data_IF_066952612330
#
_entry.id   IF_066952612330
#
_cell.length_a   1.000
_cell.length_b   1.000
_cell.length_c   1.000
_cell.angle_alpha   90.00
_cell.angle_beta   90.00
_cell.angle_gamma   90.00
#
_symmetry.space_group_name_H-M   'P 1'
#
loop_
_entity.id
_entity.type
_entity.pdbx_description
1 polymer ?
#
# COMPACT_ATOMS: atom_id res chain seq x y z
N UNK A 1 -21.82 -6.75 -3.16
CA UNK A 1 -23.04 -7.20 -2.37
C UNK A 1 -23.47 -5.86 -2.50
N UNK A 2 -23.04 -4.62 -1.93
CA UNK A 2 -23.94 -3.49 -1.70
C UNK A 2 -23.91 -3.21 -3.25
N UNK A 3 -23.53 -3.05 -4.12
CA UNK A 3 -23.95 -2.69 -5.40
C UNK A 3 -24.91 -3.45 -5.71
N UNK A 4 -24.65 -4.72 -6.14
CA UNK A 4 -25.70 -6.04 -7.05
C UNK A 4 -26.88 -6.43 -6.00
N UNK A 5 -26.64 -6.71 -4.45
CA UNK A 5 -27.99 -7.32 -4.08
C UNK A 5 -28.49 -6.24 -2.85
N UNK A 6 -27.97 -4.94 -2.67
CA UNK A 6 -28.80 -3.93 -1.93
C UNK A 6 -29.24 -2.63 -3.20
N UNK A 7 -28.78 -2.85 -4.45
CA UNK A 7 -29.22 -1.76 -5.70
C UNK A 7 -28.68 -0.53 -5.25
N UNK A 8 -27.52 -0.03 -4.50
CA UNK A 8 -27.06 1.30 -4.04
C UNK A 8 -25.94 1.73 -5.48
N UNK A 9 -25.85 1.32 -6.66
CA UNK A 9 -25.35 1.26 -7.78
C UNK A 9 -24.33 1.85 -7.27
N UNK A 10 -23.08 3.47 -7.94
CA UNK A 10 -21.96 3.67 -7.64
C UNK A 10 -22.15 4.06 -6.56
N UNK A 11 -23.11 4.66 -5.94
CA UNK A 11 -22.93 4.82 -4.19
C UNK A 11 -22.42 3.37 -3.32
N UNK A 12 -22.49 2.41 -3.55
CA UNK A 12 -22.29 1.09 -2.99
C UNK A 12 -20.87 1.08 -2.39
N UNK A 13 -20.02 1.81 -3.65
CA UNK A 13 -18.74 1.26 -3.73
C UNK A 13 -18.04 2.42 -2.47
N UNK A 14 -18.55 3.43 -2.32
CA UNK A 14 -17.94 4.03 -1.16
C UNK A 14 -18.27 4.02 0.15
N UNK A 15 -19.56 3.56 0.12
CA UNK A 15 -20.20 2.94 1.27
C UNK A 15 -19.30 1.83 1.69
N UNK A 16 -19.04 0.96 0.65
CA UNK A 16 -17.89 -0.47 1.40
C UNK A 16 -16.71 0.01 2.06
N UNK A 17 -16.14 0.87 1.27
CA UNK A 17 -14.47 1.60 1.96
C UNK A 17 -14.69 2.06 3.00
N UNK A 18 -15.73 2.63 3.51
CA UNK A 18 -15.96 3.69 4.35
C UNK A 18 -16.21 2.42 5.58
N UNK A 19 -16.96 1.59 5.33
CA UNK A 19 -17.42 0.55 6.27
C UNK A 19 -15.94 -0.46 6.59
N UNK A 20 -14.93 -0.28 5.54
CA UNK A 20 -13.62 -1.35 6.04
C UNK A 20 -12.87 -0.32 6.48
N UNK A 21 -12.62 0.70 6.71
CA UNK A 21 -11.92 1.37 7.33
C UNK A 21 -12.71 1.50 8.31
N UNK A 22 -13.94 1.60 8.87
CA UNK A 22 -14.57 1.51 10.35
C UNK A 22 -14.11 0.24 11.10
N UNK A 23 -14.44 -0.94 10.16
CA UNK A 23 -14.02 -2.57 10.71
C UNK A 23 -12.57 -1.96 11.12
N UNK A 24 -11.79 -1.97 10.29
CA UNK A 24 -10.39 -2.02 10.98
C UNK A 24 -10.37 -0.79 11.96
N UNK A 25 -10.83 0.08 12.34
CA UNK A 25 -10.88 0.62 13.82
C UNK A 25 -11.21 -0.12 14.77
N UNK A 26 -12.32 -0.35 14.47
CA UNK A 26 -12.85 -1.33 15.69
C UNK A 26 -12.01 -2.64 16.06
N UNK A 27 -11.15 -3.43 15.27
CA UNK A 27 -10.35 -4.42 15.49
C UNK A 27 -9.62 -3.82 15.91
N UNK A 28 -8.74 -2.14 15.55
CA UNK A 28 -7.37 -2.10 16.27
C UNK A 28 -7.76 -1.36 17.54
N UNK A 29 -9.14 -0.94 18.03
CA UNK A 29 -9.26 -0.41 19.25
C UNK A 29 -9.48 -1.50 20.31
N UNK A 30 -10.62 -2.47 19.61
CA UNK A 30 -10.93 -3.87 20.29
C UNK A 30 -9.17 -4.75 20.72
N UNK A 31 -8.52 -4.72 19.80
CA UNK A 31 -6.84 -5.25 20.17
C UNK A 31 -6.11 -4.41 21.48
N UNK A 32 -6.53 -3.60 21.45
CA UNK A 32 -5.92 -2.29 22.05
C UNK A 32 -6.47 -2.48 23.60
N UNK A 33 -7.25 -2.93 23.27
CA UNK A 33 -8.69 -2.87 25.01
C UNK A 33 -8.34 -4.27 25.68
N UNK A 34 -8.27 -5.25 24.63
CA UNK A 34 -7.72 -6.80 24.75
C UNK A 34 -6.67 -6.79 25.49
N UNK A 35 -5.75 -6.28 24.81
CA UNK A 35 -4.39 -6.07 25.08
C UNK A 35 -3.78 -5.15 26.11
N UNK A 36 -4.59 -4.67 26.89
CA UNK A 36 -4.44 -3.41 27.63
C UNK A 36 -3.55 -3.41 28.85
N UNK A 37 -3.23 -5.07 29.40
CA UNK A 37 -2.76 -5.26 30.20
C UNK A 37 -1.27 -5.46 30.10
N UNK A 38 -0.93 -5.81 28.69
CA UNK A 38 0.40 -6.25 28.51
C UNK A 38 1.90 -4.51 28.88
N UNK A 39 2.31 -5.26 29.43
CA UNK A 39 3.05 -3.67 30.28
C UNK A 39 4.10 -3.05 29.20
N UNK A 40 4.25 -3.52 27.88
CA UNK A 40 4.58 -2.90 26.78
C UNK A 40 2.99 -1.95 25.91
N UNK A 41 1.85 -1.84 26.48
CA UNK A 41 1.04 -1.47 25.87
C UNK A 41 0.53 -0.45 27.22
N UNK A 42 0.60 -0.93 28.27
CA UNK A 42 0.90 0.18 29.30
C UNK A 42 1.84 1.54 28.60
N UNK A 43 2.84 1.09 28.32
CA UNK A 43 4.05 2.05 28.28
C UNK A 43 3.82 3.22 27.27
N UNK A 44 2.78 2.84 26.18
CA UNK A 44 2.32 3.65 24.84
C UNK A 44 0.93 4.50 25.00
N UNK A 45 0.31 3.72 26.00
CA UNK A 45 -0.91 4.32 26.19
C UNK A 45 -1.15 5.76 26.55
N UNK A 46 0.09 6.69 27.15
CA UNK A 46 -0.09 7.82 27.44
C UNK A 46 -0.36 8.89 26.75
N UNK A 47 -0.73 8.46 25.33
CA UNK A 47 -1.05 9.10 24.42
C UNK A 47 -1.89 10.49 24.56
N UNK A 48 -2.76 10.54 25.34
CA UNK A 48 -3.33 11.89 25.60
C UNK A 48 -3.07 12.45 26.81
N UNK A 49 -1.74 12.48 27.20
CA UNK A 49 -0.93 14.03 27.84
C UNK A 49 -1.24 15.15 27.58
N UNK A 50 -1.64 15.77 28.21
CA UNK A 50 -1.59 17.38 27.54
C UNK A 50 -0.19 17.65 27.23
N UNK A 51 0.83 17.60 27.50
CA UNK A 51 2.45 17.42 27.36
C UNK A 51 2.68 16.88 26.15
N UNK A 52 2.33 15.94 25.27
CA UNK A 52 2.12 15.53 23.55
C UNK A 52 1.53 16.95 22.90
N UNK A 53 1.29 17.64 23.32
CA UNK A 53 0.62 18.44 22.53
C UNK A 53 1.01 19.44 22.84
N UNK A 54 2.39 19.93 22.63
CA UNK A 54 3.28 20.94 22.83
C UNK A 54 3.57 20.91 21.14
N UNK A 55 3.85 22.56 21.18
CA UNK A 55 4.55 23.44 19.76
C UNK A 55 6.18 22.15 20.06
N UNK A 56 6.90 21.79 20.97
CA UNK A 56 8.19 21.35 20.58
C UNK A 56 8.28 19.75 20.45
N UNK A 57 6.62 19.64 21.09
CA UNK A 57 6.60 18.00 20.30
C UNK A 57 6.34 17.82 18.76
N UNK A 58 5.33 19.28 18.53
CA UNK A 58 4.46 18.82 17.42
C UNK A 58 5.59 19.08 16.12
N UNK A 59 6.31 19.98 16.23
CA UNK A 59 7.02 20.71 14.96
C UNK A 59 8.02 19.65 14.65
N UNK A 60 8.62 18.96 15.22
CA UNK A 60 9.51 17.77 14.63
C UNK A 60 8.87 16.86 13.58
N UNK A 61 7.36 16.58 14.65
CA UNK A 61 6.66 15.88 13.93
C UNK A 61 5.88 16.15 12.58
N UNK A 62 5.48 17.31 12.58
CA UNK A 62 4.52 17.55 11.59
C UNK A 62 5.97 18.04 10.22
N UNK A 63 6.96 18.42 10.52
CA UNK A 63 7.81 18.15 9.20
C UNK A 63 7.97 16.82 8.57
N UNK A 64 8.22 16.30 9.47
CA UNK A 64 8.65 15.16 9.06
C UNK A 64 7.47 14.33 8.52
N UNK A 65 6.11 14.33 8.65
CA UNK A 65 4.97 14.56 8.34
C UNK A 65 4.73 14.73 6.90
N UNK A 66 5.13 16.00 6.94
CA UNK A 66 4.59 16.65 5.63
C UNK A 66 5.54 16.37 4.42
N UNK A 67 7.34 16.32 4.80
CA UNK A 67 8.08 15.53 4.18
C UNK A 67 7.61 13.92 3.10
N UNK A 68 7.27 13.08 4.31
CA UNK A 68 6.74 11.97 3.74
C UNK A 68 5.14 12.34 3.15
N UNK A 69 4.30 12.96 2.98
CA UNK A 69 3.34 12.88 2.98
C UNK A 69 3.36 13.70 1.23
N UNK A 70 4.14 14.74 1.09
CA UNK A 70 4.96 15.01 -0.61
C UNK A 70 5.63 14.07 -1.14
N UNK A 71 6.18 13.43 -0.61
CA UNK A 71 6.97 12.34 -1.42
C UNK A 71 5.73 10.68 -1.52
N UNK A 72 4.42 10.76 -0.94
CA UNK A 72 3.72 9.82 -1.42
C UNK A 72 2.66 10.32 -2.71
N UNK A 73 2.47 11.79 -1.82
CA UNK A 73 1.17 12.67 -3.21
C UNK A 73 2.22 12.50 -4.54
N UNK A 74 3.57 12.92 -4.29
CA UNK A 74 4.09 12.57 -5.81
C UNK A 74 4.26 11.26 -6.63
N UNK A 75 3.85 10.36 -5.86
CA UNK A 75 3.81 8.92 -6.17
C UNK A 75 3.05 8.40 -6.80
N UNK A 76 1.42 9.03 -6.17
CA UNK A 76 0.27 9.04 -6.23
C UNK A 76 -0.23 9.79 -7.88
N UNK A 77 0.05 10.89 -7.66
CA UNK A 77 0.14 11.90 -8.73
C UNK A 77 0.76 11.09 -10.09
N UNK A 78 2.14 10.73 -10.10
CA UNK A 78 2.38 9.99 -10.99
C UNK A 78 1.70 8.88 -11.90
N UNK A 79 0.82 8.02 -10.97
CA UNK A 79 -0.68 6.87 -11.65
C UNK A 79 -1.21 7.96 -11.92
N UNK A 80 -1.77 8.81 -11.39
CA UNK A 80 -3.22 9.58 -11.85
C UNK A 80 -3.19 10.07 -13.99
N UNK A 81 -1.59 10.99 -13.64
CA UNK A 81 -1.07 11.62 -14.92
C UNK A 81 -1.07 10.27 -15.77
N UNK A 82 -0.68 9.63 -15.69
CA UNK A 82 -0.73 8.12 -16.15
C UNK A 82 -2.01 7.83 -16.81
N UNK A 83 -2.97 7.71 -15.67
CA UNK A 83 -4.34 7.29 -16.62
C UNK A 83 -4.79 8.00 -16.62
N UNK A 84 -4.33 9.57 -16.92
CA UNK A 84 -4.81 10.59 -17.34
C UNK A 84 -4.73 10.65 -19.06
N UNK A 85 -3.23 10.44 -19.13
CA UNK A 85 -2.79 10.07 -20.61
C UNK A 85 -3.30 9.40 -21.26
N UNK A 86 -3.14 7.85 -20.97
CA UNK A 86 -4.16 6.48 -21.32
C UNK A 86 -5.37 6.91 -21.78
N UNK A 87 -6.36 7.77 -21.16
CA UNK A 87 -7.47 8.51 -21.49
C UNK A 87 -7.83 9.37 -22.38
N UNK A 88 -6.28 10.25 -22.97
CA UNK A 88 -6.63 10.84 -23.83
C UNK A 88 -6.03 9.91 -25.62
N UNK A 89 -5.88 8.30 -25.29
CA UNK A 89 -5.38 7.78 -26.17
C UNK A 89 -6.83 6.97 -26.87
N UNK A 90 -7.22 6.80 -25.84
CA UNK A 90 -8.98 5.83 -25.84
C UNK A 90 -9.45 4.73 -24.54
N UNK A 91 -10.62 4.67 -25.04
CA UNK A 91 -10.94 3.88 -23.84
C UNK A 91 -10.31 2.70 -23.87
N UNK A 92 -9.92 1.62 -24.48
CA UNK A 92 -9.61 0.63 -24.77
C UNK A 92 -7.71 1.22 -23.81
N UNK A 93 -7.27 1.62 -24.01
CA UNK A 93 -5.92 2.19 -23.58
C UNK A 93 -6.11 2.52 -21.97
N UNK A 94 -7.53 3.56 -21.74
CA UNK A 94 -7.93 3.30 -20.56
C UNK A 94 -7.89 2.37 -19.25
N UNK A 95 -8.43 1.30 -20.13
CA UNK A 95 -8.92 0.61 -19.64
C UNK A 95 -7.73 -0.90 -19.36
N UNK A 96 -6.45 -0.73 -20.50
CA UNK A 96 -6.17 -1.52 -20.12
C UNK A 96 -5.08 -1.13 -19.16
N UNK A 97 -4.61 0.38 -18.55
CA UNK A 97 -3.99 0.69 -18.10
C UNK A 97 -4.81 0.85 -16.74
N UNK A 98 -5.53 0.68 -16.77
CA UNK A 98 -6.94 0.95 -14.92
C UNK A 98 -6.69 -0.63 -14.64
N UNK A 99 -6.84 -1.77 -15.51
CA UNK A 99 -6.46 -3.29 -14.86
C UNK A 99 -4.90 -3.30 -14.63
N UNK A 100 -4.23 -3.21 -15.70
CA UNK A 100 -2.78 -3.05 -15.36
C UNK A 100 -1.85 -2.46 -13.92
N UNK A 101 -3.19 -1.31 -13.83
CA UNK A 101 -2.50 -0.62 -12.57
C UNK A 101 -3.28 -1.55 -11.33
N UNK A 102 -4.04 -1.97 -11.50
CA UNK A 102 -5.25 -2.57 -10.40
C UNK A 102 -3.90 -4.03 -9.95
N UNK A 103 -3.66 -4.24 -10.99
CA UNK A 103 -3.08 -6.03 -11.22
C UNK A 103 -1.91 -5.48 -10.01
N UNK A 104 -0.87 -4.90 -10.76
CA UNK A 104 0.30 -4.62 -10.38
C UNK A 104 0.22 -3.95 -8.60
N UNK A 105 -0.53 -3.20 -8.43
CA UNK A 105 -0.84 -2.65 -7.10
C UNK A 105 -0.97 -3.79 -6.23
N UNK A 106 -2.04 -4.57 -6.77
CA UNK A 106 -2.13 -5.89 -5.55
C UNK A 106 -1.33 -6.43 -5.17
N UNK A 107 -0.70 -6.87 -6.56
CA UNK A 107 0.51 -8.15 -6.37
C UNK A 107 1.78 -7.58 -5.87
N UNK A 108 2.37 -6.65 -6.47
CA UNK A 108 3.60 -6.35 -6.04
C UNK A 108 3.81 -5.27 -5.24
N UNK A 109 2.78 -4.06 -5.53
CA UNK A 109 2.93 -3.06 -4.69
C UNK A 109 2.27 -3.56 -2.95
N UNK A 110 1.80 -4.44 -2.32
CA UNK A 110 1.09 -4.87 -2.07
C UNK A 110 2.35 -5.20 -0.87
N UNK A 111 3.08 -6.54 -1.43
CA UNK A 111 4.03 -6.93 -0.62
C UNK A 111 5.06 -6.13 -0.84
N UNK A 112 5.63 -5.59 -1.52
CA UNK A 112 6.98 -4.68 -1.41
C UNK A 112 6.68 -3.57 -0.16
N UNK A 113 5.66 -3.12 -0.20
CA UNK A 113 4.63 -1.85 0.91
C UNK A 113 5.03 -2.75 2.17
N UNK A 114 4.25 -3.70 2.54
CA UNK A 114 4.95 -4.57 3.59
C UNK A 114 5.92 -4.89 4.15
N UNK A 115 6.80 -5.14 3.23
CA UNK A 115 8.19 -5.75 3.84
C UNK A 115 9.11 -3.77 3.81
N UNK A 116 9.00 -2.81 3.17
CA UNK A 116 9.38 -2.03 3.51
C UNK A 116 8.86 -1.21 4.62
N UNK A 117 7.73 -1.07 4.98
CA UNK A 117 7.23 -0.45 6.14
C UNK A 117 7.63 -1.72 7.38
N UNK A 118 7.74 -2.85 7.28
CA UNK A 118 8.70 -3.27 8.44
C UNK A 118 10.22 -3.42 8.63
N UNK A 119 10.74 -3.31 7.51
CA UNK A 119 11.84 -2.47 7.67
C UNK A 119 11.95 -1.30 8.30
N UNK A 120 11.36 -0.32 7.89
CA UNK A 120 11.30 0.98 8.03
C UNK A 120 10.74 0.83 10.06
N UNK A 121 10.45 0.29 10.41
CA UNK A 121 10.04 -0.33 11.36
C UNK A 121 11.42 -0.49 12.89
N UNK A 122 11.45 -1.36 12.08
CA UNK A 122 13.21 -2.35 12.89
C UNK A 122 14.57 -1.35 12.82
N UNK A 123 14.72 -0.81 11.61
CA UNK A 123 15.78 -0.17 11.51
C UNK A 123 15.29 1.34 12.45
N UNK A 124 14.25 1.58 12.42
CA UNK A 124 14.11 2.85 13.82
C UNK A 124 14.40 2.18 14.95
N UNK A 125 13.81 1.31 15.78
CA UNK A 125 13.96 0.31 17.00
C UNK A 125 15.08 0.29 17.31
N UNK A 126 16.05 -0.44 16.40
CA UNK A 126 17.61 -0.56 16.34
C UNK A 126 18.29 0.94 16.49
N UNK A 127 18.21 1.62 15.83
CA UNK A 127 18.24 3.42 15.95
C UNK A 127 18.29 3.84 16.70
N UNK A 128 17.03 3.58 17.76
CA UNK A 128 16.59 3.95 18.92
C UNK A 128 16.92 3.82 20.04
N UNK A 129 18.24 2.48 19.97
CA UNK A 129 18.38 1.50 20.77
C UNK A 129 19.81 1.83 20.71
N UNK A 130 20.68 2.61 19.88
CA UNK A 130 21.74 3.41 19.86
C UNK A 130 22.31 1.74 19.26
N UNK A 131 22.20 0.73 18.18
CA UNK A 131 22.83 -0.36 17.37
C UNK A 131 22.41 -0.02 16.19
N UNK A 132 23.76 1.00 15.35
CA UNK A 132 23.45 1.10 14.32
C UNK A 132 23.87 -0.05 13.15
N UNK A 133 24.78 -0.74 14.17
CA UNK A 133 24.94 -2.52 13.13
C UNK A 133 23.93 -3.52 12.82
N UNK A 134 22.67 -3.67 13.99
CA UNK A 134 21.85 -4.01 13.97
C UNK A 134 20.83 -3.15 12.77
N UNK A 135 20.52 -2.14 12.98
CA UNK A 135 19.95 -1.07 11.89
C UNK A 135 20.28 -1.30 10.03
N UNK A 136 22.00 -1.46 10.43
CA UNK A 136 22.40 -2.00 9.02
C UNK A 136 22.04 -3.18 8.38
N UNK A 137 22.51 -4.23 9.30
CA UNK A 137 21.63 -5.24 9.06
C UNK A 137 20.42 -6.03 8.84
N UNK A 138 19.34 -5.15 9.08
CA UNK A 138 18.16 -5.43 9.18
C UNK A 138 17.78 -4.65 7.78
N UNK A 139 18.66 -3.46 7.54
CA UNK A 139 18.23 -2.93 5.97
C UNK A 139 18.68 -3.89 4.73
N UNK A 140 19.94 -4.32 4.90
CA UNK A 140 20.04 -5.49 4.30
C UNK A 140 19.29 -6.72 3.68
N UNK A 141 18.94 -7.55 5.03
CA UNK A 141 18.30 -8.20 5.33
C UNK A 141 16.67 -8.16 4.71
N UNK A 142 16.31 -7.03 4.95
CA UNK A 142 15.15 -6.22 4.22
C UNK A 142 14.91 -6.89 2.95
N UNK A 143 15.82 -5.31 2.75
CA UNK A 143 16.66 -5.56 1.02
C UNK A 143 16.31 -7.11 0.10
N UNK A 144 17.12 -7.61 0.72
CA UNK A 144 17.62 -9.01 -0.13
C UNK A 144 15.99 -10.05 0.14
N UNK A 145 15.48 -10.03 1.39
CA UNK A 145 13.76 -10.17 1.29
C UNK A 145 12.84 -10.00 0.10
N UNK A 146 13.20 -8.42 -0.14
CA UNK A 146 12.19 -7.88 -0.70
C UNK A 146 13.26 -8.51 -2.29
N UNK A 147 14.11 -8.31 -2.77
CA UNK A 147 14.59 -8.76 -3.86
C UNK A 147 14.04 -10.52 -4.29
N UNK A 148 13.72 -11.07 -3.69
CA UNK A 148 13.96 -12.61 -3.05
C UNK A 148 12.34 -12.40 -3.46
N UNK A 149 11.57 -11.78 -3.03
CA UNK A 149 9.79 -11.91 -3.51
C UNK A 149 9.64 -11.57 -4.38
N UNK A 150 10.54 -9.90 -5.50
CA UNK A 150 10.05 -9.69 -6.18
C UNK A 150 10.31 -10.52 -7.54
N UNK A 151 12.00 -11.25 -6.96
CA UNK A 151 12.40 -12.49 -8.33
C UNK A 151 10.89 -13.56 -8.86
N UNK A 152 10.43 -13.99 -7.48
CA UNK A 152 9.41 -15.09 -7.30
C UNK A 152 8.58 -14.43 -7.93
N UNK A 153 7.65 -13.01 -7.49
CA UNK A 153 6.83 -12.68 -8.49
C UNK A 153 6.49 -12.89 -9.55
N UNK A 154 7.63 -12.10 -10.39
CA UNK A 154 8.45 -11.63 -11.86
C UNK A 154 8.24 -13.03 -12.15
N UNK A 155 8.88 -14.45 -11.94
CA UNK A 155 9.05 -15.69 -12.30
C UNK A 155 7.86 -16.16 -12.41
N UNK A 156 6.76 -15.83 -11.69
CA UNK A 156 5.15 -16.47 -11.91
C UNK A 156 4.23 -16.01 -12.86
N UNK A 157 4.34 -14.35 -12.61
CA UNK A 157 3.56 -13.76 -13.27
C UNK A 157 3.64 -13.68 -14.21
N UNK A 158 5.41 -12.93 -14.99
CA UNK A 158 6.05 -12.95 -16.64
C UNK A 158 5.06 -13.74 -17.65
N UNK A 159 5.29 -15.59 -17.18
CA UNK A 159 4.75 -16.52 -17.85
C UNK A 159 3.23 -16.23 -18.02
N UNK A 160 2.77 -16.17 -16.95
CA UNK A 160 1.25 -15.95 -16.79
C UNK A 160 0.41 -14.82 -17.22
N UNK A 161 1.16 -14.12 -18.09
CA UNK A 161 0.34 -12.43 -18.39
C UNK A 161 -0.49 -12.70 -19.31
N UNK A 162 -0.59 -13.87 -20.21
CA UNK A 162 -1.59 -13.91 -21.45
C UNK A 162 -3.00 -14.50 -21.07
N UNK A 163 -3.37 -15.40 -19.92
CA UNK A 163 -3.68 -15.97 -19.38
C UNK A 163 -4.25 -14.81 -17.89
N UNK A 164 -3.59 -13.82 -17.39
CA UNK A 164 -4.25 -12.63 -17.06
C UNK A 164 -4.87 -11.64 -17.32
N UNK A 165 -4.45 -11.40 -18.65
CA UNK A 165 -5.28 -10.23 -19.77
C UNK A 165 -6.32 -11.04 -19.95
N UNK A 166 -6.29 -11.91 -20.33
CA UNK A 166 -8.13 -13.28 -20.96
C UNK A 166 -8.71 -12.96 -19.67
N UNK A 167 -8.71 -13.23 -18.30
CA UNK A 167 -9.07 -13.25 -16.89
C UNK A 167 -9.88 -11.74 -16.86
N UNK A 168 -9.40 -10.93 -16.66
CA UNK A 168 -9.59 -9.36 -16.51
C UNK A 168 -10.09 -8.52 -17.50
N UNK A 169 -10.23 -9.47 -18.97
CA UNK A 169 -10.91 -8.33 -19.89
C UNK A 169 -11.20 -9.71 -20.51
N UNK A 170 -12.90 -9.63 -21.06
CA UNK A 170 -13.88 -10.24 -22.32
C UNK A 170 -13.36 -9.41 -23.57
N UNK A 171 -12.69 -8.16 -23.60
CA UNK A 171 -12.21 -7.75 -24.49
C UNK A 171 -11.03 -8.25 -25.40
N UNK A 172 -10.52 -8.55 -26.02
CA UNK A 172 -9.25 -9.07 -27.09
C UNK A 172 -8.39 -8.31 -27.20
N UNK A 173 -8.61 -7.27 -27.62
CA UNK A 173 -7.46 -6.40 -27.66
C UNK A 173 -7.00 -5.62 -26.51
N UNK A 174 -7.86 -5.18 -25.33
CA UNK A 174 -7.73 -5.24 -24.00
C UNK A 174 -7.15 -5.95 -23.54
N UNK A 175 -7.47 -7.39 -23.39
CA UNK A 175 -6.73 -7.84 -22.91
C UNK A 175 -5.14 -8.38 -23.16
N UNK A 176 -4.66 -8.24 -25.00
CA UNK A 176 -3.72 -8.23 -25.53
C UNK A 176 -2.70 -6.67 -24.93
N UNK A 177 -3.40 -5.96 -24.74
CA UNK A 177 -2.86 -4.43 -24.53
C UNK A 177 -2.39 -4.79 -23.25
N UNK A 178 -3.20 -5.36 -22.14
CA UNK A 178 -2.41 -5.69 -20.55
C UNK A 178 -1.49 -6.49 -20.63
N UNK A 179 -1.67 -7.79 -21.70
CA UNK A 179 -0.47 -8.56 -21.39
C UNK A 179 0.83 -7.79 -21.70
N UNK A 180 0.45 -7.13 -22.64
CA UNK A 180 1.83 -6.21 -23.14
C UNK A 180 2.44 -4.96 -22.33
N UNK A 181 1.66 -4.70 -21.30
CA UNK A 181 1.80 -3.81 -20.22
C UNK A 181 2.71 -4.75 -19.24
N UNK A 182 1.89 -5.45 -18.45
CA UNK A 182 2.72 -6.65 -17.68
C UNK A 182 4.17 -6.55 -17.17
N UNK A 183 4.80 -6.95 -18.01
CA UNK A 183 6.49 -7.21 -18.22
C UNK A 183 6.93 -5.81 -18.01
N UNK A 184 6.19 -4.11 -18.54
CA UNK A 184 6.97 -2.87 -18.12
C UNK A 184 6.89 -2.87 -17.00
N UNK A 185 5.79 -3.10 -16.03
CA UNK A 185 5.46 -2.59 -14.61
C UNK A 185 5.90 -3.82 -13.71
N UNK A 186 6.58 -4.69 -14.05
CA UNK A 186 7.20 -5.99 -12.92
C UNK A 186 8.74 -5.05 -12.80
#
# INVERSE_FOLDING_TARGET
LLIYKLDMGLNGAPWATSLTRFAELVVICGYIVWNRHSEKLKATLPMLRREMWTMETLSPFCKLACSGALGLSAEMWSYEVLVILAGLFGTVELTAQVITRTITAFIFDSFAYAIGMSASIRVAQWIGEGSVENAQRSTIVSFLLALALQAVLVSVFLPSKDWIGATFSSDDEVAALVASLIPISC
#
